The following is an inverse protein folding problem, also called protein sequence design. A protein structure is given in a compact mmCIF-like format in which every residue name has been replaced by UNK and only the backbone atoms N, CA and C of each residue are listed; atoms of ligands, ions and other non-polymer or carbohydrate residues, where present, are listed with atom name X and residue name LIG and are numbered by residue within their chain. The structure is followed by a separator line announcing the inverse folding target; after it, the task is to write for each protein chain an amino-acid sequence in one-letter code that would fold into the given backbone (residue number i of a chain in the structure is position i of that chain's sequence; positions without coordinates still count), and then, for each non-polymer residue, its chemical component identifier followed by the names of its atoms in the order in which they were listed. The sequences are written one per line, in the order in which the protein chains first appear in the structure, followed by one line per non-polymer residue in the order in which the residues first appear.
data_IF_537904956053
#
_entry.id   IF_537904956053
#
_cell.length_a   1.000
_cell.length_b   1.000
_cell.length_c   1.000
_cell.angle_alpha   90.00
_cell.angle_beta   90.00
_cell.angle_gamma   90.00
#
_symmetry.space_group_name_H-M   'P 1'
#
loop_
_entity.id
_entity.type
_entity.pdbx_description
1 polymer ?
#
# COMPACT_ATOMS: atom_id res chain seq x y z
N UNK A 1 -22.47 -8.28 17.98
CA UNK A 1 -21.31 -6.96 17.34
C UNK A 1 -20.39 -8.27 16.44
N UNK A 2 -20.42 -8.49 15.06
CA UNK A 2 -19.31 -9.77 14.42
C UNK A 2 -18.12 -8.97 14.49
N UNK A 3 -17.08 -8.97 15.17
CA UNK A 3 -15.81 -8.36 15.46
C UNK A 3 -15.26 -9.05 13.85
N UNK A 4 -14.98 -8.24 12.97
CA UNK A 4 -14.38 -8.85 11.72
C UNK A 4 -13.33 -8.17 11.94
N UNK A 5 -12.52 -9.84 11.97
CA UNK A 5 -11.33 -10.21 12.00
C UNK A 5 -10.27 -9.48 11.47
N UNK A 6 -9.96 -8.07 11.61
CA UNK A 6 -8.52 -7.09 11.05
C UNK A 6 -7.44 -7.93 11.02
N UNK A 7 -6.94 -8.16 9.96
CA UNK A 7 -5.62 -9.30 10.21
C UNK A 7 -4.60 -8.45 11.18
N UNK A 8 -4.15 -8.98 12.22
CA UNK A 8 -3.21 -8.45 12.38
C UNK A 8 -2.05 -7.89 11.96
N UNK A 9 -1.61 -6.49 11.67
CA UNK A 9 -0.37 -5.84 11.31
C UNK A 9 0.93 -6.16 12.11
N UNK A 10 1.76 -6.91 11.03
CA UNK A 10 3.41 -7.41 11.94
C UNK A 10 4.24 -6.49 11.62
N UNK A 11 4.98 -6.34 12.38
CA UNK A 11 5.83 -5.52 12.42
C UNK A 11 6.74 -5.50 11.02
N UNK A 12 6.95 -6.58 10.63
CA UNK A 12 7.62 -6.68 8.99
C UNK A 12 6.35 -5.63 7.98
N UNK A 13 5.08 -5.82 8.21
CA UNK A 13 4.14 -5.14 7.44
C UNK A 13 4.34 -3.93 7.53
N UNK A 14 4.39 -3.27 8.82
CA UNK A 14 4.44 -2.16 9.23
C UNK A 14 5.68 -1.20 8.59
N UNK A 15 6.41 -2.24 8.50
CA UNK A 15 7.91 -1.89 7.90
C UNK A 15 7.81 -1.76 6.81
N UNK A 16 7.44 -2.92 5.44
CA UNK A 16 7.08 -2.48 4.47
C UNK A 16 6.48 -1.49 4.07
N UNK A 17 5.27 -0.90 4.66
CA UNK A 17 4.08 -0.10 4.39
C UNK A 17 5.43 1.62 4.43
N UNK A 18 5.77 1.43 5.55
CA UNK A 18 6.80 2.96 5.94
C UNK A 18 7.47 3.14 4.82
N UNK A 19 8.70 1.92 4.85
CA UNK A 19 9.70 1.99 3.04
C UNK A 19 9.00 2.69 2.34
N UNK A 20 7.95 1.84 1.77
CA UNK A 20 7.23 1.98 0.31
C UNK A 20 6.52 3.54 0.24
N UNK A 21 5.83 3.92 1.11
CA UNK A 21 5.03 4.89 0.82
C UNK A 21 5.07 5.97 2.41
N UNK A 22 6.42 6.06 3.05
CA UNK A 22 6.34 6.89 3.88
C UNK A 22 5.05 7.15 5.30
N UNK A 23 3.93 6.49 5.44
CA UNK A 23 2.77 6.58 6.08
C UNK A 23 3.13 4.94 7.09
N UNK A 24 2.58 4.76 8.48
CA UNK A 24 2.16 4.19 9.28
C UNK A 24 1.15 3.55 8.88
N UNK A 25 0.63 1.96 9.10
CA UNK A 25 -0.82 1.82 9.22
C UNK A 25 -1.47 2.08 9.84
N UNK A 26 -1.58 3.26 11.01
CA UNK A 26 -2.30 4.22 11.86
C UNK A 26 -3.00 4.89 10.80
N UNK A 27 -1.74 5.76 10.51
CA UNK A 27 -2.35 7.06 9.32
C UNK A 27 -2.95 6.56 8.42
N UNK A 28 -2.31 5.54 7.61
CA UNK A 28 -3.17 4.65 6.51
C UNK A 28 -4.58 4.36 6.67
N UNK A 29 -5.03 3.79 8.08
CA UNK A 29 -6.46 3.39 8.57
C UNK A 29 -7.64 4.41 8.79
N UNK A 30 -6.91 5.55 9.20
CA UNK A 30 -7.91 6.70 9.64
C UNK A 30 -8.03 7.77 8.78
N UNK A 31 -7.38 7.70 7.78
CA UNK A 31 -7.50 8.95 6.46
C UNK A 31 -7.89 8.59 5.29
N UNK A 32 -9.19 8.76 4.48
CA UNK A 32 -9.19 8.45 3.31
C UNK A 32 -8.38 8.82 2.11
N UNK A 33 -7.47 10.05 2.65
CA UNK A 33 -6.90 10.96 1.60
C UNK A 33 -5.43 10.16 1.36
N UNK A 34 -4.92 9.45 2.69
CA UNK A 34 -3.73 8.28 2.94
C UNK A 34 -3.85 7.45 2.25
N UNK A 35 -5.07 6.75 1.88
CA UNK A 35 -5.42 5.76 1.38
C UNK A 35 -5.05 6.52 -0.15
N UNK A 36 -5.56 7.09 -0.59
CA UNK A 36 -5.74 7.37 -1.80
C UNK A 36 -4.62 7.83 -2.41
N UNK A 37 -3.72 8.26 -1.30
CA UNK A 37 -2.30 8.63 -1.81
C UNK A 37 -1.53 7.45 -2.07
N UNK A 38 -1.53 6.50 -1.07
CA UNK A 38 -1.13 4.73 -1.37
C UNK A 38 -1.38 4.03 -2.80
N UNK A 39 -2.85 4.12 -3.09
CA UNK A 39 -3.45 3.42 -4.05
C UNK A 39 -3.26 4.49 -5.37
N UNK A 40 -2.61 5.58 -5.49
CA UNK A 40 -2.17 6.07 -6.46
C UNK A 40 -0.59 5.46 -6.68
N UNK A 41 -0.14 5.79 -6.04
CA UNK A 41 1.23 5.30 -6.33
C UNK A 41 1.54 3.70 -6.34
N UNK A 42 0.57 2.93 -6.11
CA UNK A 42 0.25 1.35 -5.93
C UNK A 42 0.11 1.32 -7.77
N UNK A 43 -0.73 1.75 -8.20
CA UNK A 43 -1.28 1.42 -9.78
C UNK A 43 0.14 2.72 -10.83
N UNK A 44 0.98 3.38 -9.97
CA UNK A 44 1.93 4.28 -10.95
C UNK A 44 2.96 3.16 -11.18
N UNK A 45 3.16 2.63 -9.73
CA UNK A 45 4.22 1.39 -10.25
C UNK A 45 3.75 0.03 -10.96
N UNK A 46 2.70 -0.16 -10.82
CA UNK A 46 2.02 -1.32 -11.93
C UNK A 46 1.93 -0.89 -13.22
N UNK A 47 1.81 0.41 -13.12
CA UNK A 47 2.11 0.91 -14.93
C UNK A 47 3.36 1.00 -15.53
N UNK A 48 4.35 1.32 -14.38
CA UNK A 48 5.86 1.32 -14.73
C UNK A 48 6.35 -0.26 -15.16
N UNK A 49 5.81 -1.26 -14.18
CA UNK A 49 6.13 -2.58 -14.39
C UNK A 49 5.54 -3.44 -15.67
N UNK A 50 4.40 -2.70 -15.97
CA UNK A 50 3.61 -3.30 -17.28
C UNK A 50 3.90 -2.90 -18.68
N UNK A 51 5.29 -1.82 -18.53
CA UNK A 51 5.66 -0.98 -19.61
C UNK A 51 7.06 -1.36 -19.39
N UNK A 52 8.12 -2.07 -18.32
CA UNK A 52 8.85 -2.80 -18.15
C UNK A 52 8.97 -4.31 -19.12
N UNK A 53 7.79 -4.70 -18.98
CA UNK A 53 7.38 -6.13 -19.24
C UNK A 53 7.01 -6.36 -21.08
N UNK A 54 6.11 -4.83 -21.11
CA UNK A 54 6.23 -5.22 -22.84
C UNK A 54 7.14 -4.48 -23.98
N UNK A 55 8.11 -3.98 -23.09
CA UNK A 55 9.83 -3.34 -23.58
C UNK A 55 10.53 -4.67 -23.55
N UNK A 56 10.66 -5.45 -22.83
CA UNK A 56 11.47 -6.57 -22.70
C UNK A 56 11.18 -7.86 -23.66
N UNK A 57 9.98 -7.62 -24.24
CA UNK A 57 9.67 -9.06 -24.83
C UNK A 57 9.93 -8.73 -26.29
#
# INVERSE_FOLDING_TARGET
MLFINAPKITEPMAKAMYNAHDVTYDEYTRSLDKQLEVEKARDAEYRKAQRVVTESA
#
